data_IF_659604449291
#
_entry.id   IF_659604449291
#
_cell.length_a   1.000
_cell.length_b   1.000
_cell.length_c   1.000
_cell.angle_alpha   90.00
_cell.angle_beta   90.00
_cell.angle_gamma   90.00
#
_symmetry.space_group_name_H-M   'P 1'
#
loop_
_entity.id
_entity.type
_entity.pdbx_description
1 polymer ?
#
# COMPACT_ATOMS: atom_id res chain seq x y z
N UNK A 1 17.14 0.34 -5.84
CA UNK A 1 18.16 0.64 -4.84
C UNK A 1 16.16 0.99 -3.27
N UNK A 2 15.75 -0.22 -2.75
CA UNK A 2 14.70 -0.28 -1.70
C UNK A 2 15.33 1.04 -0.15
N UNK A 3 14.97 2.27 -0.10
CA UNK A 3 14.94 3.12 0.98
C UNK A 3 14.92 1.85 1.97
N UNK A 4 16.24 2.01 3.28
CA UNK A 4 17.19 1.18 4.26
C UNK A 4 15.97 1.25 5.31
N UNK A 5 15.25 2.77 5.54
CA UNK A 5 14.18 2.90 6.53
C UNK A 5 12.78 1.96 6.07
N UNK A 6 12.42 2.22 4.77
CA UNK A 6 11.19 1.46 4.36
C UNK A 6 11.42 -0.12 4.32
N UNK A 7 12.35 -0.40 4.28
CA UNK A 7 12.88 -1.80 3.67
C UNK A 7 12.56 -2.53 5.21
N UNK A 8 13.29 -2.14 6.11
CA UNK A 8 13.42 -2.56 7.97
C UNK A 8 11.74 -2.34 8.42
N UNK A 9 10.86 -1.69 8.02
CA UNK A 9 9.98 -1.31 8.81
C UNK A 9 8.55 -2.17 7.84
N UNK A 10 9.22 -2.26 6.96
CA UNK A 10 7.82 -3.38 5.53
C UNK A 10 8.14 -4.40 5.96
N UNK A 11 9.74 -4.87 5.84
CA UNK A 11 10.10 -6.67 6.32
C UNK A 11 9.14 -6.97 7.47
N UNK A 12 9.43 -6.09 8.63
CA UNK A 12 8.45 -6.40 9.95
C UNK A 12 7.16 -6.69 9.77
N UNK A 13 6.41 -6.26 9.33
CA UNK A 13 4.97 -6.41 8.64
C UNK A 13 4.35 -6.94 7.47
N UNK A 14 4.87 -7.01 7.04
CA UNK A 14 5.15 -7.67 5.18
C UNK A 14 6.44 -8.41 4.98
N UNK A 15 5.65 -9.93 4.88
CA UNK A 15 7.05 -10.41 3.89
C UNK A 15 7.88 -9.80 2.84
N UNK A 16 8.28 -9.31 2.79
CA UNK A 16 9.09 -8.48 1.60
C UNK A 16 9.83 -9.91 0.65
N UNK A 17 9.55 -10.04 -0.16
CA UNK A 17 10.09 -11.15 -1.06
C UNK A 17 10.65 -10.47 -2.02
N UNK A 18 12.50 -10.09 -2.24
CA UNK A 18 12.57 -9.74 -3.49
C UNK A 18 13.07 -10.96 -4.43
N UNK A 19 12.40 -10.75 -5.69
CA UNK A 19 12.32 -11.28 -6.64
C UNK A 19 12.96 -10.58 -7.92
N UNK A 20 14.08 -11.07 -8.50
CA UNK A 20 15.56 -10.21 -8.96
C UNK A 20 14.58 -10.21 -10.99
N UNK A 21 12.89 -10.46 -10.80
CA UNK A 21 12.49 -10.12 -12.78
C UNK A 21 11.35 -9.46 -12.27
N UNK A 22 11.71 -8.19 -13.46
CA UNK A 22 10.72 -7.26 -13.61
C UNK A 22 9.32 -7.53 -14.59
N UNK A 23 9.06 -8.62 -13.53
CA UNK A 23 7.36 -8.87 -13.85
C UNK A 23 6.43 -8.17 -13.29
N UNK A 24 5.85 -7.61 -13.89
CA UNK A 24 4.71 -6.26 -13.21
C UNK A 24 3.51 -7.49 -12.01
N UNK A 25 3.91 -8.65 -12.46
CA UNK A 25 3.39 -9.00 -11.27
C UNK A 25 4.00 -9.85 -10.03
N UNK A 26 5.23 -8.77 -9.99
CA UNK A 26 5.98 -8.88 -8.52
C UNK A 26 5.19 -8.34 -7.50
N UNK A 27 5.15 -9.65 -6.56
CA UNK A 27 4.75 -9.78 -5.65
C UNK A 27 6.15 -8.70 -4.46
N UNK A 28 5.95 -7.79 -4.44
CA UNK A 28 6.78 -7.38 -3.21
C UNK A 28 6.32 -7.56 -1.69
N UNK A 29 5.13 -7.73 -1.36
CA UNK A 29 4.66 -8.16 -0.49
C UNK A 29 2.91 -8.14 -0.32
N UNK A 30 2.81 -9.06 0.89
CA UNK A 30 1.29 -9.48 0.93
C UNK A 30 0.66 -8.78 2.26
N UNK A 31 -0.50 -7.92 2.45
CA UNK A 31 -0.77 -7.68 3.94
C UNK A 31 -1.88 -8.62 3.90
N UNK A 32 -1.85 -8.87 5.23
CA UNK A 32 -2.38 -9.44 6.07
C UNK A 32 -3.12 -9.15 7.26
N UNK A 33 -4.96 -9.09 7.32
CA UNK A 33 -5.32 -8.93 8.65
C UNK A 33 -4.86 -9.93 9.91
N UNK A 34 -5.34 -9.17 11.32
CA UNK A 34 -4.61 -9.96 12.29
C UNK A 34 -5.88 -11.13 12.39
N UNK A 35 -6.44 -11.79 11.53
CA UNK A 35 -7.52 -13.02 11.42
C UNK A 35 -6.17 -13.96 10.49
N UNK A 36 -5.37 -13.51 10.32
CA UNK A 36 -4.43 -14.10 8.85
C UNK A 36 -5.03 -13.96 7.60
N UNK A 37 -6.59 -13.03 7.22
CA UNK A 37 -7.23 -13.15 6.04
C UNK A 37 -6.50 -11.92 5.01
N UNK A 38 -5.97 -12.59 3.98
CA UNK A 38 -5.17 -11.57 2.94
C UNK A 38 -6.03 -10.33 2.46
N UNK A 39 -5.66 -9.11 2.69
CA UNK A 39 -6.41 -8.15 2.07
C UNK A 39 -5.78 -7.49 0.77
N UNK A 40 -4.59 -7.75 0.63
CA UNK A 40 -4.15 -6.69 -0.50
C UNK A 40 -2.75 -7.03 -0.54
N UNK A 41 -2.22 -7.29 -2.20
CA UNK A 41 -0.79 -7.90 -2.26
C UNK A 41 -0.39 -6.43 -2.62
N UNK A 42 1.05 -6.24 -2.45
CA UNK A 42 1.87 -4.57 -2.68
C UNK A 42 2.79 -5.41 -3.77
N UNK A 43 2.18 -4.98 -5.12
CA UNK A 43 2.79 -5.54 -6.76
C UNK A 43 3.89 -4.24 -7.05
N UNK A 44 4.60 -5.04 -7.79
CA UNK A 44 5.47 -3.55 -8.73
C UNK A 44 4.79 -2.36 -9.35
N UNK A 45 3.91 -2.31 -9.63
CA UNK A 45 3.29 -1.69 -10.68
C UNK A 45 2.10 -1.57 -9.94
N UNK A 46 1.47 -1.91 -9.13
CA UNK A 46 0.31 -1.55 -8.00
C UNK A 46 0.01 -2.35 -7.02
N UNK A 47 -1.46 -2.52 -6.61
CA UNK A 47 -1.73 -2.59 -5.93
C UNK A 47 -2.96 -3.86 -5.94
N UNK A 48 -3.07 -4.98 -5.81
CA UNK A 48 -4.02 -6.10 -5.63
C UNK A 48 -5.18 -6.47 -4.29
N UNK A 49 -6.55 -5.93 -4.77
CA UNK A 49 -7.18 -5.91 -3.31
C UNK A 49 -8.12 -7.29 -3.78
N UNK A 50 -8.43 -8.24 -2.28
CA UNK A 50 -8.47 -9.62 -2.35
C UNK A 50 -9.50 -9.12 -1.56
N UNK A 51 -10.57 -9.90 -1.60
CA UNK A 51 -10.94 -11.50 -2.19
C UNK A 51 -11.38 -10.94 -3.93
N UNK A 52 -12.04 -10.09 -4.09
CA UNK A 52 -12.52 -9.60 -5.66
C UNK A 52 -11.16 -9.76 -6.48
N UNK A 53 -9.99 -9.86 -6.37
CA UNK A 53 -8.80 -9.97 -7.27
C UNK A 53 -8.66 -8.07 -7.95
N UNK A 54 -9.13 -7.67 -7.06
CA UNK A 54 -8.74 -5.41 -8.24
C UNK A 54 -7.63 -5.43 -8.26
N UNK A 55 -6.77 -4.69 -9.46
CA UNK A 55 -6.13 -4.40 -9.70
C UNK A 55 -6.33 -2.60 -9.53
N UNK A 56 -5.48 -2.09 -8.78
CA UNK A 56 -5.11 -0.66 -8.81
C UNK A 56 -3.98 -0.19 -8.73
N UNK A 57 -3.76 0.31 -9.86
CA UNK A 57 -2.00 0.75 -10.48
C UNK A 57 -1.63 1.65 -9.69
N UNK A 58 -0.10 2.33 -9.58
CA UNK A 58 0.01 3.19 -8.49
C UNK A 58 -0.44 4.90 -9.18
N UNK A 59 -0.06 4.65 -10.34
CA UNK A 59 -0.26 5.38 -11.40
C UNK A 59 -1.61 6.09 -11.66
N UNK A 60 -2.65 5.60 -11.21
CA UNK A 60 -4.70 5.84 -10.72
C UNK A 60 -4.28 6.05 -9.39
N UNK A 61 -3.81 6.35 -8.45
CA UNK A 61 -4.18 6.11 -7.10
C UNK A 61 -3.66 7.85 -7.23
N UNK A 62 -4.87 8.78 -6.94
CA UNK A 62 -4.27 10.29 -6.62
C UNK A 62 -4.38 10.43 -5.11
N UNK A 63 -5.14 10.10 -4.47
CA UNK A 63 -4.78 10.65 -3.36
C UNK A 63 -4.87 9.62 -2.03
N UNK A 64 -3.64 9.72 -1.11
CA UNK A 64 -3.74 8.56 0.13
C UNK A 64 -3.71 8.56 1.23
N UNK A 65 -4.72 8.57 2.13
CA UNK A 65 -5.11 9.37 3.58
C UNK A 65 -5.63 8.52 4.67
N UNK A 66 -5.31 8.44 5.77
CA UNK A 66 -6.00 7.76 7.12
C UNK A 66 -7.27 8.24 7.23
N UNK A 67 -8.28 7.57 7.53
CA UNK A 67 -9.27 7.98 8.63
C UNK A 67 -8.83 8.74 9.22
N UNK A 68 -9.36 10.48 10.20
CA UNK A 68 -9.16 11.10 10.66
C UNK A 68 -8.82 10.63 12.40
N UNK A 69 -9.85 9.70 12.52
CA UNK A 69 -9.92 8.98 14.02
C UNK A 69 -8.89 7.39 14.01
N UNK A 70 -8.15 7.83 13.10
CA UNK A 70 -7.38 6.23 12.86
C UNK A 70 -6.45 6.21 14.31
N UNK A 71 -5.86 7.23 15.12
CA UNK A 71 -5.48 7.11 16.55
C UNK A 71 -6.07 6.58 17.54
N UNK A 72 -7.46 6.81 17.90
CA UNK A 72 -8.89 7.34 18.74
C UNK A 72 -9.24 5.85 19.04
N UNK A 73 -9.49 5.15 17.32
CA UNK A 73 -10.68 4.02 17.50
C UNK A 73 -10.11 2.87 16.52
N UNK A 74 -10.23 1.87 16.63
CA UNK A 74 -9.67 0.08 15.95
C UNK A 74 -10.30 0.29 14.57
N UNK A 75 -12.19 1.24 14.78
CA UNK A 75 -12.84 0.69 13.62
C UNK A 75 -12.12 2.12 12.28
N UNK A 76 -11.51 3.30 12.47
CA UNK A 76 -10.94 3.61 11.88
C UNK A 76 -9.56 3.55 11.50
N UNK A 77 -9.15 2.51 11.72
CA UNK A 77 -7.88 1.98 10.93
C UNK A 77 -8.03 1.35 9.59
N UNK A 78 -8.24 2.30 8.67
CA UNK A 78 -8.65 2.51 7.14
C UNK A 78 -7.55 2.92 6.71
N UNK A 79 -6.99 2.81 5.37
CA UNK A 79 -6.70 3.54 4.28
C UNK A 79 -7.58 3.73 3.56
N UNK A 80 -7.58 5.33 3.34
CA UNK A 80 -8.64 5.71 2.25
C UNK A 80 -7.81 6.24 0.63
N UNK A 81 -7.99 5.16 -0.62
CA UNK A 81 -7.42 5.43 -1.82
C UNK A 81 -8.80 6.24 -2.75
N UNK A 82 -7.99 7.64 -3.16
CA UNK A 82 -8.67 8.50 -3.92
C UNK A 82 -7.99 7.63 -5.19
N UNK A 83 -9.57 7.36 -6.11
CA UNK A 83 -9.08 7.17 -7.66
C UNK A 83 -8.69 8.35 -8.91
N UNK A 84 -8.24 8.78 -9.75
CA UNK A 84 -8.08 9.37 -10.51
C UNK A 84 -9.40 9.43 -11.36
N UNK A 85 -10.30 8.44 -11.52
CA UNK A 85 -11.54 8.56 -11.70
C UNK A 85 -12.67 8.86 -10.73
N UNK A 86 -12.62 9.32 -9.63
CA UNK A 86 -12.69 10.01 -8.17
C UNK A 86 -13.39 8.87 -7.59
N UNK A 87 -13.19 7.72 -8.10
CA UNK A 87 -13.34 6.37 -6.92
C UNK A 87 -12.55 6.45 -5.63
N UNK A 88 -13.66 6.23 -4.99
CA UNK A 88 -12.70 6.16 -3.18
C UNK A 88 -12.79 4.33 -2.67
N UNK A 89 -11.67 4.23 -2.61
CA UNK A 89 -11.68 2.35 -2.08
C UNK A 89 -11.29 2.75 -0.49
N UNK A 90 -11.78 1.81 0.34
CA UNK A 90 -11.24 1.79 1.48
C UNK A 90 -10.64 0.71 1.78
N UNK A 91 -9.56 0.19 2.98
CA UNK A 91 -9.08 -0.81 2.80
C UNK A 91 -8.85 -1.07 4.67
N UNK A 92 -9.54 -2.08 4.96
CA UNK A 92 -9.04 -1.93 6.69
C UNK A 92 -8.07 -2.73 7.01
N UNK A 93 -6.75 -2.04 7.69
CA UNK A 93 -5.80 -2.55 7.96
C UNK A 93 -5.91 -2.32 9.81
N UNK A 94 -6.33 -3.56 10.12
CA UNK A 94 -6.06 -3.86 11.10
C UNK A 94 -5.24 -4.27 12.15
N UNK A 95 -4.07 -3.53 12.71
CA UNK A 95 -2.93 -4.06 13.49
C UNK A 95 -3.22 -4.36 15.23
N UNK A 96 -3.17 -5.13 15.73
CA UNK A 96 -2.34 -5.26 16.97
C UNK A 96 -0.93 -5.30 16.78
N UNK A 97 -0.46 -4.18 17.02
CA UNK A 97 1.13 -3.79 17.22
C UNK A 97 1.85 -4.00 18.35
N UNK A 98 1.15 -4.12 19.60
CA UNK A 98 1.20 -2.86 20.56
C UNK A 98 1.43 -1.36 20.70
N UNK A 99 0.81 -0.94 19.03
CA UNK A 99 -0.80 -0.71 18.70
C UNK A 99 -1.26 -0.14 17.50
N UNK A 100 -0.21 0.59 16.78
CA UNK A 100 -0.58 1.10 15.75
C UNK A 100 0.32 1.88 14.79
N UNK A 101 1.57 1.55 14.58
CA UNK A 101 2.93 1.71 13.68
C UNK A 101 2.71 1.45 12.73
N UNK A 102 1.93 -0.02 12.00
CA UNK A 102 1.93 -1.01 10.94
C UNK A 102 1.46 -0.27 9.22
N UNK A 103 0.04 0.87 10.06
CA UNK A 103 -0.46 1.67 8.85
C UNK A 103 0.27 2.66 8.06
N UNK A 104 1.24 3.23 8.90
CA UNK A 104 2.16 4.41 8.76
C UNK A 104 3.19 4.22 7.76
N UNK A 105 4.18 2.59 8.18
CA UNK A 105 4.85 2.31 7.11
C UNK A 105 4.38 1.84 5.73
N UNK A 106 2.73 0.74 5.94
CA UNK A 106 2.21 0.77 4.23
C UNK A 106 2.31 2.01 3.39
N UNK A 107 1.14 2.96 4.47
CA UNK A 107 1.12 4.54 3.55
C UNK A 107 2.12 5.24 3.42
N UNK A 108 3.00 5.44 3.88
CA UNK A 108 4.42 5.91 3.33
C UNK A 108 4.77 5.04 2.34
N UNK A 109 4.70 3.92 2.05
CA UNK A 109 5.47 2.74 1.09
C UNK A 109 4.27 3.28 -0.21
N UNK A 110 3.35 3.62 -0.16
CA UNK A 110 1.59 3.04 -1.62
C UNK A 110 2.29 4.52 -1.81
N UNK A 111 2.16 5.60 -1.05
CA UNK A 111 2.12 7.37 -1.25
C UNK A 111 3.49 7.24 -2.02
N UNK A 112 5.01 7.11 -1.29
CA UNK A 112 5.62 6.85 -2.32
C UNK A 112 5.41 6.43 -3.45
N UNK A 113 5.64 5.22 -3.73
CA UNK A 113 5.05 4.67 -5.41
C UNK A 113 4.28 5.67 -6.03
N UNK A 114 3.49 5.67 -5.85
CA UNK A 114 2.17 6.53 -6.32
C UNK A 114 2.89 8.10 -6.94
N UNK A 115 3.62 8.58 -6.16
CA UNK A 115 4.45 9.95 -6.32
C UNK A 115 5.71 9.66 -7.45
N UNK A 116 6.04 8.40 -7.43
CA UNK A 116 7.18 8.29 -8.09
C UNK A 116 6.65 7.64 -9.68
N UNK A 117 5.51 6.91 -9.40
CA UNK A 117 4.86 6.60 -10.99
C UNK A 117 4.44 8.17 -11.55
N UNK A 118 3.12 8.94 -10.78
CA UNK A 118 3.42 10.38 -11.80
C UNK A 118 4.04 11.20 -11.97
N UNK A 119 5.69 11.43 -11.13
CA UNK A 119 7.04 11.90 -11.55
C UNK A 119 7.51 11.12 -13.29
N UNK A 120 7.39 10.22 -12.92
CA UNK A 120 7.71 9.52 -13.81
C UNK A 120 7.50 9.78 -15.27
N UNK A 121 5.94 9.93 -15.07
CA UNK A 121 5.18 10.15 -16.38
C UNK A 121 5.39 11.88 -16.94
N UNK A 122 5.56 12.38 -15.67
CA UNK A 122 6.00 14.30 -16.45
C UNK A 122 7.29 14.20 -16.88
N UNK A 123 8.68 13.40 -16.63
CA UNK A 123 9.59 13.71 -17.16
C UNK A 123 9.76 12.85 -18.65
N UNK A 124 8.91 11.62 -18.71
CA UNK A 124 9.05 11.33 -20.22
C UNK A 124 7.79 11.81 -21.10
N UNK A 125 7.30 12.90 -20.76
CA UNK A 125 5.73 13.88 -21.09
C UNK A 125 6.99 15.27 -21.66
N UNK A 126 7.92 15.38 -21.26
CA UNK A 126 8.88 17.27 -21.42
C UNK A 126 10.55 16.26 -22.45
#
# INVERSE_FOLDING_TARGET
MCDPIIKRTVESTIGLRGSSTDDAGEVLGIYSDSSGEKIFVIEREGLRLLPNQRFVAYRDIAALKFDPQVKESAEARKLLLSLSDGEQLTLTIDGQRGKFLDIYPIHAFIRRRAHQHRNAKRAASA
#
